data_IF_350261729638
#
_entry.id   IF_350261729638
#
_cell.length_a   1.000
_cell.length_b   1.000
_cell.length_c   1.000
_cell.angle_alpha   90.00
_cell.angle_beta   90.00
_cell.angle_gamma   90.00
#
_symmetry.space_group_name_H-M   'P 1'
#
loop_
_entity.id
_entity.type
_entity.pdbx_description
1 polymer ?
#
# COMPACT_ATOMS: atom_id res chain seq x y z
N UNK A 1 14.29 37.45 38.93
CA UNK A 1 14.02 36.49 38.72
C UNK A 1 13.04 36.44 37.37
N UNK A 2 13.76 36.78 36.01
CA UNK A 2 13.24 36.85 35.27
C UNK A 2 13.51 35.95 34.14
N UNK A 3 14.54 35.44 34.12
CA UNK A 3 15.18 34.51 33.37
C UNK A 3 14.83 32.78 32.68
N UNK A 4 14.17 32.47 34.28
CA UNK A 4 13.73 31.15 33.62
C UNK A 4 12.21 31.13 33.01
N UNK A 5 11.21 31.98 33.18
CA UNK A 5 10.20 32.10 32.61
C UNK A 5 10.23 32.49 30.85
N UNK A 6 11.47 32.35 30.35
CA UNK A 6 11.89 32.97 28.72
C UNK A 6 11.92 31.24 28.03
N UNK A 7 12.33 30.44 28.72
CA UNK A 7 12.97 28.80 28.76
C UNK A 7 11.41 27.86 28.07
N UNK A 8 10.55 28.43 29.22
CA UNK A 8 8.95 27.30 28.95
C UNK A 8 8.38 27.61 27.81
N UNK A 9 8.49 29.25 27.31
CA UNK A 9 7.96 29.47 26.05
C UNK A 9 8.15 28.89 24.73
N UNK A 10 9.54 28.99 24.82
CA UNK A 10 10.04 27.96 23.42
C UNK A 10 10.21 26.75 23.28
N UNK A 11 9.98 26.21 24.48
CA UNK A 11 9.44 24.71 24.46
C UNK A 11 8.21 23.63 24.03
N UNK A 12 7.29 25.13 24.49
CA UNK A 12 5.65 24.17 24.03
C UNK A 12 5.14 24.78 22.89
N UNK A 13 6.15 25.70 21.63
CA UNK A 13 6.12 25.61 20.32
C UNK A 13 6.49 24.79 19.48
N UNK A 14 7.22 23.77 19.75
CA UNK A 14 7.22 22.67 19.31
C UNK A 14 6.29 20.94 19.10
N UNK A 15 5.02 20.97 19.31
CA UNK A 15 4.68 19.74 19.68
C UNK A 15 3.16 19.99 19.43
N UNK A 16 3.15 20.80 17.87
CA UNK A 16 1.70 20.77 16.70
C UNK A 16 2.27 20.37 15.70
N UNK A 17 3.00 19.58 15.50
CA UNK A 17 3.44 18.79 13.83
C UNK A 17 2.26 17.91 13.75
N UNK A 18 1.14 18.72 12.44
CA UNK A 18 0.02 18.15 12.29
C UNK A 18 0.68 17.02 11.66
N UNK A 19 0.17 15.71 12.10
CA UNK A 19 -0.32 14.44 11.76
C UNK A 19 -0.63 14.51 10.02
N UNK A 20 -0.35 15.27 9.31
CA UNK A 20 -0.63 14.96 7.77
C UNK A 20 -0.91 13.60 7.85
N UNK A 21 -2.17 12.82 7.55
CA UNK A 21 -2.52 11.84 7.46
C UNK A 21 -1.99 11.41 5.86
N UNK A 22 -1.10 10.54 5.43
CA UNK A 22 -0.52 10.47 4.33
C UNK A 22 -1.82 9.14 3.42
N UNK A 23 -1.92 10.12 2.36
CA UNK A 23 -2.53 9.38 1.78
C UNK A 23 -2.17 8.86 0.25
N UNK A 24 -2.56 8.50 -0.82
CA UNK A 24 -1.66 7.45 -1.71
C UNK A 24 -0.95 8.84 -2.82
N UNK A 25 -1.29 10.17 -2.21
CA UNK A 25 -0.49 10.90 -3.11
C UNK A 25 0.58 11.08 -2.69
N UNK A 26 1.25 10.26 -1.42
CA UNK A 26 2.08 10.26 -1.07
C UNK A 26 2.99 9.04 -1.22
N UNK A 27 2.52 8.04 -1.90
CA UNK A 27 3.22 6.62 -2.60
C UNK A 27 4.09 7.28 -3.35
N UNK A 28 5.30 6.66 -3.30
CA UNK A 28 5.83 6.13 -2.37
C UNK A 28 6.91 6.31 -1.01
N UNK A 29 6.64 7.36 -1.14
CA UNK A 29 7.34 7.76 0.46
C UNK A 29 7.11 6.76 2.19
N UNK A 30 6.09 6.64 1.88
CA UNK A 30 5.64 5.65 3.13
C UNK A 30 6.34 4.46 3.49
N UNK A 31 6.03 3.75 2.24
CA UNK A 31 7.13 2.23 2.05
C UNK A 31 8.11 2.06 1.71
N UNK A 32 9.02 3.54 1.46
CA UNK A 32 10.63 3.64 1.11
C UNK A 32 11.14 4.09 2.54
N UNK A 33 10.33 4.94 2.91
CA UNK A 33 10.97 5.38 4.47
C UNK A 33 11.43 4.51 5.61
N UNK A 34 10.29 3.41 5.24
CA UNK A 34 10.71 2.47 6.97
C UNK A 34 10.81 0.88 5.87
N UNK A 35 11.09 -0.31 7.16
CA UNK A 35 10.91 -1.52 6.04
C UNK A 35 9.69 -1.34 5.62
N UNK A 36 9.56 -2.31 4.67
CA UNK A 36 8.48 -2.68 4.33
C UNK A 36 8.78 -4.11 3.26
N UNK A 37 7.98 -4.99 3.73
CA UNK A 37 7.37 -6.24 3.16
C UNK A 37 6.29 -6.10 2.28
N UNK A 38 6.22 -7.04 1.40
CA UNK A 38 5.37 -7.76 0.13
C UNK A 38 4.56 -9.29 0.61
N UNK A 39 3.33 -8.62 0.58
CA UNK A 39 2.89 -10.03 1.28
C UNK A 39 2.18 -10.61 0.19
N UNK A 40 2.34 -11.82 -0.81
CA UNK A 40 1.51 -12.42 -1.71
C UNK A 40 0.19 -14.14 -1.40
N UNK A 41 -0.54 -13.73 -2.10
CA UNK A 41 -1.22 -15.21 -1.39
C UNK A 41 -0.66 -16.69 -1.48
N UNK A 42 -0.83 -17.41 -0.85
CA UNK A 42 -0.63 -18.20 -1.26
C UNK A 42 -0.71 -18.99 -2.55
N UNK A 43 -2.25 -18.84 -2.56
CA UNK A 43 -3.11 -19.14 -4.00
C UNK A 43 -2.99 -18.76 -5.43
N UNK A 44 -1.89 -17.46 -5.08
CA UNK A 44 -1.80 -16.29 -6.24
C UNK A 44 -1.49 -16.69 -7.58
N UNK A 45 -1.85 -15.84 -8.70
CA UNK A 45 -1.91 -15.99 -9.51
C UNK A 45 -0.09 -15.98 -10.32
N UNK A 46 0.20 -16.29 -11.30
CA UNK A 46 1.54 -15.67 -11.89
C UNK A 46 1.49 -14.09 -11.96
N UNK A 47 0.57 -13.73 -12.19
CA UNK A 47 0.37 -12.59 -12.68
C UNK A 47 0.16 -11.48 -11.24
N UNK A 48 0.01 -12.16 -10.24
CA UNK A 48 -0.01 -11.28 -8.85
C UNK A 48 1.69 -10.98 -8.49
N UNK A 49 2.76 -12.45 -8.69
CA UNK A 49 3.85 -12.84 -8.60
C UNK A 49 4.77 -11.56 -9.27
N UNK A 50 4.44 -11.43 -10.56
CA UNK A 50 5.31 -10.87 -11.55
C UNK A 50 4.40 -9.52 -10.77
N UNK A 51 3.59 -9.02 -10.78
CA UNK A 51 3.11 -7.79 -10.17
C UNK A 51 3.52 -7.19 -8.79
N UNK A 52 3.84 -8.31 -7.65
CA UNK A 52 4.49 -8.04 -6.38
C UNK A 52 6.02 -8.14 -7.04
N UNK A 53 6.67 -8.45 -7.73
CA UNK A 53 7.95 -8.19 -8.15
C UNK A 53 8.13 -7.00 -9.00
N UNK A 54 7.48 -6.54 -9.82
CA UNK A 54 7.76 -4.87 -10.21
C UNK A 54 7.32 -3.91 -9.23
N UNK A 55 6.76 -4.11 -8.30
CA UNK A 55 6.88 -3.01 -7.46
C UNK A 55 8.05 -3.35 -6.50
N UNK A 56 8.48 -4.43 -5.98
CA UNK A 56 9.98 -4.40 -5.09
C UNK A 56 10.63 -3.80 -5.70
N UNK A 57 11.27 -4.30 -7.46
CA UNK A 57 11.94 -3.36 -8.24
C UNK A 57 11.93 -2.01 -7.94
N UNK A 58 10.57 -1.63 -8.45
CA UNK A 58 10.41 0.16 -8.44
C UNK A 58 10.80 0.53 -7.30
N UNK A 59 10.49 0.25 -6.11
CA UNK A 59 10.51 0.41 -4.78
C UNK A 59 12.34 0.40 -4.16
N UNK A 60 12.58 -0.19 -4.83
CA UNK A 60 14.11 -0.68 -4.27
C UNK A 60 14.98 0.79 -5.15
N UNK A 61 14.70 1.19 -6.18
CA UNK A 61 15.47 1.92 -6.82
C UNK A 61 15.29 3.12 -5.83
N UNK A 62 14.39 3.36 -5.11
CA UNK A 62 13.78 4.61 -4.68
C UNK A 62 14.14 4.79 -2.84
N UNK A 63 14.75 3.22 -2.73
CA UNK A 63 15.19 3.32 -1.38
C UNK A 63 16.67 3.88 -1.03
N UNK A 64 16.83 4.63 0.18
CA UNK A 64 17.86 5.40 0.30
C UNK A 64 19.05 3.86 1.07
N UNK A 65 20.43 3.92 0.44
CA UNK A 65 21.84 2.81 0.71
C UNK A 65 21.08 2.06 2.16
N UNK A 66 20.74 2.45 3.44
CA UNK A 66 20.52 1.90 4.27
C UNK A 66 18.93 0.89 4.21
N UNK A 67 18.26 1.36 3.30
CA UNK A 67 16.80 0.47 3.66
C UNK A 67 16.31 -0.10 2.42
N UNK A 68 16.04 -1.51 2.77
CA UNK A 68 15.85 -2.37 2.23
C UNK A 68 14.14 -2.91 2.12
N UNK A 69 13.66 -3.43 0.87
CA UNK A 69 12.91 -4.68 0.98
C UNK A 69 12.96 -5.31 1.64
N UNK A 70 12.41 -6.21 3.15
CA UNK A 70 12.89 -6.72 3.92
C UNK A 70 12.91 -8.48 3.05
N UNK A 71 11.27 -8.38 2.74
CA UNK A 71 10.93 -9.80 2.19
C UNK A 71 10.00 -9.86 1.09
N UNK A 72 9.59 -10.76 0.24
CA UNK A 72 8.34 -10.62 -0.17
C UNK A 72 7.85 -12.25 0.60
N UNK A 73 6.66 -12.28 1.58
CA UNK A 73 6.33 -13.73 2.08
C UNK A 73 5.27 -13.79 1.40
N UNK A 74 4.51 -15.37 1.78
CA UNK A 74 3.18 -15.28 1.23
C UNK A 74 2.89 -15.38 2.43
N UNK A 75 1.50 -15.32 1.99
CA UNK A 75 0.44 -14.40 3.41
C UNK A 75 0.03 -15.65 4.74
N UNK A 76 0.56 -16.48 4.03
CA UNK A 76 0.54 -17.85 5.51
C UNK A 76 1.66 -17.51 6.51
N UNK A 77 2.82 -16.83 6.27
CA UNK A 77 3.82 -16.70 7.03
C UNK A 77 3.55 -14.87 7.58
N UNK A 78 2.48 -14.94 7.46
CA UNK A 78 1.99 -13.43 8.22
C UNK A 78 1.13 -13.27 9.29
N UNK A 79 1.54 -13.41 10.56
CA UNK A 79 0.73 -13.38 12.13
C UNK A 79 -0.34 -11.74 11.98
N UNK A 80 0.58 -10.83 11.60
CA UNK A 80 0.02 -9.42 12.09
C UNK A 80 0.85 -8.85 10.94
N UNK A 81 -0.34 -7.65 10.58
CA UNK A 81 -0.21 -6.49 9.37
C UNK A 81 0.35 -5.06 10.05
N UNK A 82 0.26 -5.03 11.64
CA UNK A 82 0.20 -3.91 11.72
C UNK A 82 2.50 -4.14 12.14
N UNK A 83 2.97 -5.51 12.23
CA UNK A 83 4.06 -4.92 13.18
C UNK A 83 5.32 -3.85 11.88
N UNK A 84 4.62 -4.04 10.55
CA UNK A 84 5.72 -3.60 9.75
C UNK A 84 4.75 -2.66 8.83
N UNK A 85 5.31 -1.89 7.58
CA UNK A 85 4.56 -1.08 6.39
C UNK A 85 4.19 -2.91 5.41
N UNK A 86 3.46 -2.73 4.92
CA UNK A 86 2.90 -4.14 4.32
C UNK A 86 2.53 -3.41 3.04
N UNK A 87 2.90 -4.32 2.03
CA UNK A 87 2.20 -4.21 1.15
C UNK A 87 1.32 -5.77 0.40
N UNK A 88 -0.02 -5.70 0.37
CA UNK A 88 -0.10 -6.91 -0.39
C UNK A 88 -0.98 -6.85 -1.44
N UNK A 89 -0.99 -7.77 -1.89
CA UNK A 89 -0.98 -8.08 -3.80
C UNK A 89 -1.69 -9.53 -3.80
N UNK A 90 -3.00 -9.20 -4.37
CA UNK A 90 -3.86 -10.65 -4.68
C UNK A 90 -5.43 -10.09 -4.04
N UNK A 91 -6.45 -10.53 -4.14
CA UNK A 91 -7.56 -10.33 -4.19
C UNK A 91 -7.87 -11.40 -2.76
N UNK A 92 -8.81 -10.96 -1.70
CA UNK A 92 -9.40 -11.69 -0.56
C UNK A 92 -9.63 -13.15 -0.67
N UNK A 93 -9.69 -13.77 -1.81
CA UNK A 93 -10.47 -14.91 -2.25
C UNK A 93 -9.81 -15.80 -2.13
N UNK A 94 -7.59 -15.39 -2.26
CA UNK A 94 -6.48 -16.61 -2.70
C UNK A 94 -5.52 -15.54 -1.50
N UNK A 95 -6.00 -14.76 -0.82
CA UNK A 95 -4.93 -14.04 -0.11
C UNK A 95 -5.81 -13.54 1.37
N UNK A 96 -5.41 -14.33 2.72
CA UNK A 96 -6.03 -14.17 4.42
C UNK A 96 -5.42 -12.78 4.43
N UNK A 97 -4.24 -12.14 4.12
CA UNK A 97 -3.99 -10.88 4.66
C UNK A 97 -4.83 -10.04 4.08
N UNK A 98 -5.10 -9.87 2.70
CA UNK A 98 -6.44 -9.35 2.02
C UNK A 98 -7.70 -9.18 2.66
N UNK A 99 -8.29 -10.09 2.73
CA UNK A 99 -9.53 -11.09 3.40
C UNK A 99 -9.46 -10.27 5.04
N UNK A 100 -8.18 -10.59 5.89
CA UNK A 100 -8.01 -9.81 7.04
C UNK A 100 -8.28 -7.77 6.30
N UNK A 101 -7.35 -7.18 5.81
CA UNK A 101 -8.14 -5.86 5.46
C UNK A 101 -8.94 -5.92 5.44
N UNK A 102 -9.85 -6.32 4.30
CA UNK A 102 -11.37 -6.27 3.91
C UNK A 102 -12.90 -6.45 5.11
N UNK A 103 -11.99 -6.98 6.43
CA UNK A 103 -13.18 -7.45 7.54
C UNK A 103 -13.64 -8.63 7.34
N UNK A 104 -12.90 -9.99 6.62
CA UNK A 104 -13.36 -10.87 6.21
C UNK A 104 -14.23 -11.03 5.63
N UNK A 105 -14.56 -10.31 4.32
CA UNK A 105 -16.17 -10.32 4.07
C UNK A 105 -16.32 -11.78 3.36
N UNK A 106 -17.91 -12.47 3.92
CA UNK A 106 -18.49 -13.46 3.42
C UNK A 106 -18.50 -13.97 1.86
N UNK A 107 -18.84 -12.75 0.92
CA UNK A 107 -18.00 -12.99 -0.09
C UNK A 107 -16.51 -12.49 -0.60
N UNK A 108 -16.25 -13.11 -1.02
CA UNK A 108 -14.71 -12.41 -1.32
C UNK A 108 -14.44 -11.74 -2.20
N UNK A 109 -15.58 -11.43 -3.33
CA UNK A 109 -15.80 -10.85 -4.31
C UNK A 109 -16.65 -9.53 -4.19
N UNK A 110 -16.82 -9.21 -2.82
CA UNK A 110 -17.85 -7.83 -2.36
C UNK A 110 -16.55 -6.68 -2.79
N UNK A 111 -16.97 -5.72 -3.60
CA UNK A 111 -16.86 -4.53 -3.86
C UNK A 111 -15.58 -4.77 -4.72
N UNK A 112 -16.03 -5.97 -5.49
CA UNK A 112 -14.75 -6.21 -6.38
C UNK A 112 -15.83 -5.92 -8.17
N UNK A 113 -15.24 -5.82 -9.19
CA UNK A 113 -16.17 -5.75 -10.30
C UNK A 113 -14.80 -6.15 -11.53
N UNK A 114 -15.70 -6.84 -12.57
CA UNK A 114 -14.17 -7.44 -13.44
C UNK A 114 -13.66 -6.58 -14.70
N UNK A 115 -12.76 -6.04 -14.88
CA UNK A 115 -12.14 -5.53 -15.37
C UNK A 115 -11.44 -3.89 -14.69
N UNK A 116 -11.61 -4.39 -12.98
CA UNK A 116 -11.34 -3.16 -12.21
C UNK A 116 -10.43 -3.89 -11.29
N UNK A 117 -9.40 -3.13 -10.99
CA UNK A 117 -8.32 -3.36 -9.63
C UNK A 117 -8.70 -2.00 -8.58
N UNK A 118 -8.09 -2.58 -7.34
CA UNK A 118 -8.27 -1.80 -6.50
C UNK A 118 -7.33 -0.98 -5.47
N UNK A 119 -6.79 -0.05 -5.61
CA UNK A 119 -5.61 0.56 -4.54
C UNK A 119 -6.39 0.82 -3.45
N UNK A 120 -6.04 0.22 -2.11
CA UNK A 120 -6.48 0.77 -1.03
C UNK A 120 -5.70 0.84 -0.28
N UNK A 121 -5.49 2.03 0.69
CA UNK A 121 -4.42 2.24 1.81
C UNK A 121 -5.41 2.18 3.43
N UNK A 122 -4.62 1.53 4.11
CA UNK A 122 -4.90 1.15 5.73
C UNK A 122 -3.87 1.76 6.19
N UNK A 123 -4.23 2.63 7.34
CA UNK A 123 -3.51 2.79 8.67
C UNK A 123 -3.38 2.33 9.74
N UNK A 124 -2.54 1.90 9.94
CA UNK A 124 -2.54 1.45 11.79
C UNK A 124 -2.16 2.18 12.99
N UNK A 125 -2.58 1.99 14.32
CA UNK A 125 -2.92 3.02 15.24
C UNK A 125 -1.29 3.32 15.37
N UNK A 126 -0.01 2.89 14.92
CA UNK A 126 1.51 2.61 15.32
C UNK A 126 1.93 2.94 14.04
N UNK A 127 1.11 4.01 13.11
CA UNK A 127 1.61 4.63 12.04
C UNK A 127 2.35 3.75 11.09
N UNK A 128 2.53 2.67 11.05
CA UNK A 128 2.70 1.81 10.11
C UNK A 128 1.22 1.53 8.90
N UNK A 129 1.65 1.29 7.69
CA UNK A 129 0.51 0.90 6.44
C UNK A 129 0.48 0.05 6.04
N UNK A 130 -0.91 -0.82 5.74
CA UNK A 130 -0.77 -1.27 4.61
C UNK A 130 -1.63 -1.16 3.53
N UNK A 131 -0.81 -1.67 2.58
CA UNK A 131 -1.88 -1.29 1.14
C UNK A 131 -1.96 -2.24 0.35
N UNK A 132 -3.65 -2.79 -0.06
CA UNK A 132 -3.81 -3.70 -0.70
C UNK A 132 -3.67 -3.42 -2.64
N UNK A 133 -3.01 -4.16 -3.18
CA UNK A 133 -3.38 -3.72 -4.71
C UNK A 133 -4.00 -5.61 -5.21
N UNK A 134 -5.64 -5.21 -5.70
CA UNK A 134 -5.83 -6.62 -5.93
C UNK A 134 -7.07 -6.12 -7.13
N UNK A 135 -7.13 -6.91 -7.75
CA UNK A 135 -8.28 -7.19 -9.14
C UNK A 135 -9.29 -8.14 -8.64
N UNK A 136 -10.09 -8.19 -9.59
CA UNK A 136 -11.46 -9.35 -9.94
C UNK A 136 -10.44 -10.72 -9.91
N UNK A 137 -9.95 -10.44 -11.26
CA UNK A 137 -8.24 -11.29 -12.19
C UNK A 137 -7.60 -11.08 -11.75
N UNK A 138 -6.98 -12.32 -11.68
CA UNK A 138 -5.43 -11.65 -12.32
C UNK A 138 -4.63 -11.01 -13.03
N UNK A 139 -5.13 -10.78 -14.58
CA UNK A 139 -4.85 -9.42 -15.37
C UNK A 139 -5.10 -8.63 -14.77
N UNK A 140 -6.51 -7.90 -13.79
CA UNK A 140 -6.58 -7.06 -13.07
C UNK A 140 -6.01 -6.23 -11.87
N UNK A 141 -5.53 -7.33 -10.91
CA UNK A 141 -4.06 -7.20 -10.04
C UNK A 141 -3.25 -6.94 -11.09
N UNK A 142 -2.60 -7.51 -12.23
CA UNK A 142 -1.47 -6.72 -12.92
C UNK A 142 -1.30 -5.73 -13.31
N UNK A 143 -2.44 -5.19 -14.00
CA UNK A 143 -2.80 -3.80 -13.94
C UNK A 143 -2.58 -2.78 -12.82
N UNK A 144 -3.30 -3.34 -12.04
CA UNK A 144 -2.59 -2.72 -10.77
C UNK A 144 -1.30 -2.58 -9.82
N UNK A 145 -0.89 -3.65 -10.32
CA UNK A 145 0.40 -3.25 -9.19
C UNK A 145 1.65 -2.93 -10.42
N UNK A 146 1.18 -2.71 -12.27
CA UNK A 146 1.87 -2.40 -13.09
C UNK A 146 1.97 -0.74 -12.57
N UNK A 147 0.37 -0.06 -11.98
CA UNK A 147 0.20 1.41 -12.08
C UNK A 147 1.07 1.70 -10.52
N UNK A 148 0.87 1.02 -9.58
CA UNK A 148 2.11 1.26 -8.56
C UNK A 148 3.56 0.81 -8.65
N UNK A 149 3.73 -0.27 -9.63
CA UNK A 149 5.16 0.04 -10.10
C UNK A 149 5.72 1.52 -11.10
N UNK A 150 4.83 2.01 -11.66
CA UNK A 150 5.15 2.83 -12.55
C UNK A 150 4.17 4.75 -12.00
N UNK A 151 4.21 4.63 -10.58
CA UNK A 151 3.49 5.50 -9.93
C UNK A 151 3.60 6.91 -10.03
N UNK A 152 4.48 7.10 -11.13
CA UNK A 152 5.35 8.32 -11.51
C UNK A 152 4.50 9.24 -13.09
N UNK A 153 3.70 8.01 -13.47
CA UNK A 153 2.72 8.40 -14.80
C UNK A 153 1.57 8.57 -14.57
N UNK A 154 0.85 8.41 -12.97
CA UNK A 154 -0.13 8.50 -12.84
C UNK A 154 -0.50 9.63 -10.97
N UNK A 155 -1.50 10.34 -11.44
CA UNK A 155 -2.14 10.56 -9.77
C UNK A 155 -2.59 10.05 -9.28
N UNK A 156 -1.81 9.35 -7.98
CA UNK A 156 -2.09 8.47 -6.90
C UNK A 156 -3.01 9.58 -5.84
N UNK A 157 -3.97 9.29 -5.26
CA UNK A 157 -4.60 10.17 -4.48
C UNK A 157 -5.92 9.55 -3.85
N UNK A 158 -6.40 10.03 -2.37
CA UNK A 158 -6.91 9.59 -1.54
C UNK A 158 -6.80 7.62 -0.48
N UNK A 159 -7.32 7.33 -0.41
CA UNK A 159 -7.43 6.24 0.34
C UNK A 159 -7.72 5.02 -0.34
N UNK A 160 -8.28 5.07 -1.54
CA UNK A 160 -8.99 4.13 -2.18
C UNK A 160 -8.96 4.78 -3.71
N UNK A 161 -8.76 3.82 -4.54
CA UNK A 161 -8.68 4.30 -6.10
C UNK A 161 -9.01 3.33 -6.96
N UNK A 162 -9.77 3.50 -7.69
CA UNK A 162 -10.32 2.09 -8.98
C UNK A 162 -9.23 2.36 -10.54
N UNK A 163 -8.31 1.25 -10.39
CA UNK A 163 -7.66 1.33 -11.68
C UNK A 163 -8.76 0.59 -12.82
N UNK A 164 -8.81 1.37 -13.53
CA UNK A 164 -10.00 0.97 -14.63
C UNK A 164 -8.95 0.75 -16.29
N UNK A 165 -9.59 -0.29 -17.00
CA UNK A 165 -8.55 -0.31 -18.31
C UNK A 165 -8.75 -2.34 -19.16
N UNK A 166 -9.12 -2.01 -20.26
CA UNK A 166 -9.29 -3.17 -20.93
C UNK A 166 -7.98 -3.81 -21.35
N UNK A 167 -6.43 -2.85 -21.52
CA UNK A 167 -5.35 -3.03 -22.15
C UNK A 167 -4.43 -2.34 -20.70
N UNK A 168 -3.04 -2.91 -20.62
CA UNK A 168 -2.33 -2.01 -20.25
C UNK A 168 -1.68 -0.61 -21.24
N UNK A 169 -2.11 0.08 -22.26
CA UNK A 169 -2.19 0.79 -23.07
C UNK A 169 -3.17 1.50 -22.63
N UNK A 170 -4.01 1.70 -22.17
CA UNK A 170 -5.57 2.32 -21.89
C UNK A 170 -5.91 2.03 -20.54
N UNK A 171 -4.98 2.43 -19.62
CA UNK A 171 -5.53 3.00 -18.21
C UNK A 171 -6.17 4.36 -17.86
N UNK A 172 -7.52 4.07 -17.13
CA UNK A 172 -8.11 5.14 -16.55
C UNK A 172 -7.89 5.11 -15.40
N UNK A 173 -8.03 5.89 -14.41
CA UNK A 173 -7.75 6.06 -12.75
C UNK A 173 -8.97 6.99 -12.50
N UNK A 174 -9.73 6.99 -11.53
CA UNK A 174 -10.87 8.04 -10.91
C UNK A 174 -10.54 7.57 -9.84
N UNK A 175 -10.71 8.67 -9.18
CA UNK A 175 -11.22 8.52 -7.43
C UNK A 175 -12.69 8.04 -6.95
N UNK A 176 -13.03 7.47 -5.92
CA UNK A 176 -14.29 6.59 -5.75
C UNK A 176 -15.28 7.93 -4.76
#
# INVERSE_FOLDING_TARGET
MIKRLLFVLTAVLLMAMPVFGYDLGSYPAMFTRKSTRIVIGKGASTEDVLGAVDIAVSLQQRMGEDKRLERAVLDTEVDNLEDMNTIVVGGPCINSMAAKLMGYPKNCLEGFELGKGIIKLYRFKDGNYALLAAGTLALDTRRVTSVLANYQDYALDGNEMIVTGLSISDLEINPK
#
